data_IF_639604093479
#
_entry.id   IF_639604093479
#
_cell.length_a   1.000
_cell.length_b   1.000
_cell.length_c   1.000
_cell.angle_alpha   90.00
_cell.angle_beta   90.00
_cell.angle_gamma   90.00
#
_symmetry.space_group_name_H-M   'P 1'
#
loop_
_entity.id
_entity.type
_entity.pdbx_description
1 polymer ?
#
# COMPACT_ATOMS: atom_id res chain seq x y z
N UNK A 1 6.03 -19.38 12.52
CA UNK A 1 6.87 -18.05 13.14
C UNK A 1 8.05 -18.55 13.13
N UNK A 2 8.99 -17.42 12.56
CA UNK A 2 10.79 -18.08 12.79
C UNK A 2 11.21 -17.84 13.70
N UNK A 3 10.56 -16.78 14.64
CA UNK A 3 11.38 -15.94 15.41
C UNK A 3 11.51 -16.58 17.25
N UNK A 4 11.11 -17.77 17.34
CA UNK A 4 10.34 -18.63 17.93
C UNK A 4 9.42 -18.39 19.61
N UNK A 5 8.96 -16.75 18.71
CA UNK A 5 7.84 -16.87 19.92
C UNK A 5 5.88 -17.49 19.91
N UNK A 6 5.76 -18.16 20.99
CA UNK A 6 4.48 -18.81 20.88
C UNK A 6 3.40 -18.41 20.34
N UNK A 7 2.27 -19.05 19.27
CA UNK A 7 1.52 -18.18 18.58
C UNK A 7 0.49 -18.29 19.51
N UNK A 8 0.17 -18.53 20.58
CA UNK A 8 -0.82 -17.83 21.67
C UNK A 8 -0.65 -16.31 22.19
N UNK A 9 0.91 -16.08 22.41
CA UNK A 9 0.97 -14.94 22.78
C UNK A 9 0.95 -13.69 21.57
N UNK A 10 1.19 -13.97 20.48
CA UNK A 10 1.36 -13.39 19.59
C UNK A 10 -0.42 -13.00 19.39
N UNK A 11 -1.38 -14.16 19.53
CA UNK A 11 -2.68 -14.10 19.31
C UNK A 11 -3.31 -12.92 20.46
N UNK A 12 -2.87 -12.80 21.59
CA UNK A 12 -3.28 -12.32 22.82
C UNK A 12 -2.88 -10.63 22.83
N UNK A 13 -1.68 -10.77 22.56
CA UNK A 13 -0.89 -9.50 22.43
C UNK A 13 -1.36 -8.29 21.01
N UNK A 14 -1.07 -9.19 19.84
CA UNK A 14 -1.30 -8.17 18.48
C UNK A 14 -2.71 -7.72 17.98
N UNK A 15 -2.86 -6.54 17.81
CA UNK A 15 -3.67 -5.45 17.51
C UNK A 15 -3.79 -5.05 16.14
N UNK A 16 -2.66 -4.67 15.68
CA UNK A 16 -2.74 -4.57 14.48
C UNK A 16 -1.18 -4.79 13.76
N UNK A 17 -1.45 -5.61 12.86
CA UNK A 17 0.16 -4.92 11.53
C UNK A 17 -0.18 -3.70 10.67
N UNK A 18 0.78 -3.35 10.26
CA UNK A 18 1.21 -2.42 9.34
C UNK A 18 2.01 -2.63 8.52
N UNK A 19 2.09 -2.20 7.45
CA UNK A 19 3.27 -2.23 6.36
C UNK A 19 3.03 -0.82 5.73
N UNK A 20 4.45 -0.59 5.64
CA UNK A 20 5.11 1.02 4.89
C UNK A 20 5.58 0.95 3.98
N UNK A 21 5.66 1.65 3.44
CA UNK A 21 6.44 1.92 1.80
C UNK A 21 6.39 3.24 2.04
N UNK A 22 7.66 3.70 1.51
CA UNK A 22 8.34 5.83 1.20
C UNK A 22 8.62 5.30 -0.14
N UNK A 23 7.35 6.17 -0.82
CA UNK A 23 7.54 6.62 -2.24
C UNK A 23 7.90 7.76 -2.19
N UNK A 24 9.01 8.47 -3.30
CA UNK A 24 9.49 9.76 -3.96
C UNK A 24 7.79 10.35 -3.75
N UNK A 25 7.58 11.64 -3.63
CA UNK A 25 6.84 13.28 -4.26
C UNK A 25 7.20 13.94 -5.19
N UNK A 26 6.42 13.74 -6.21
CA UNK A 26 6.86 15.00 -6.99
C UNK A 26 7.18 16.18 -6.78
N UNK A 27 8.59 17.19 -7.55
CA UNK A 27 8.30 18.47 -7.53
C UNK A 27 6.83 19.30 -7.30
N UNK A 28 6.76 19.54 -6.44
CA UNK A 28 5.62 20.48 -6.71
C UNK A 28 5.91 21.87 -7.75
N UNK A 29 7.29 22.68 -8.10
CA UNK A 29 7.98 23.46 -8.60
C UNK A 29 7.52 23.34 -10.61
N UNK A 30 7.59 21.50 -10.67
CA UNK A 30 7.39 21.56 -12.50
C UNK A 30 6.76 19.96 -12.60
N UNK A 31 5.72 19.68 -11.23
CA UNK A 31 5.05 18.53 -12.17
C UNK A 31 3.91 18.93 -13.05
N UNK A 32 3.82 18.34 -14.33
CA UNK A 32 3.25 18.15 -15.08
C UNK A 32 2.01 17.56 -15.18
N UNK A 33 0.36 18.20 -15.47
CA UNK A 33 -0.79 17.76 -15.16
C UNK A 33 -0.83 17.17 -16.55
N UNK A 34 -1.74 15.55 -16.54
CA UNK A 34 -2.06 15.01 -17.90
C UNK A 34 -2.81 13.75 -17.48
N UNK A 35 -4.30 13.93 -18.64
CA UNK A 35 -4.74 12.42 -18.03
C UNK A 35 -3.73 11.06 -18.46
N UNK A 36 -4.73 10.28 -17.56
CA UNK A 36 -3.84 9.14 -17.66
C UNK A 36 -3.35 8.34 -18.95
N UNK A 37 -2.26 7.63 -19.37
CA UNK A 37 -1.91 6.90 -20.26
C UNK A 37 -2.56 5.76 -20.41
N UNK A 38 -2.33 4.92 -21.56
CA UNK A 38 -3.52 3.55 -21.31
C UNK A 38 -3.01 2.68 -20.51
N UNK A 39 -1.68 2.71 -20.26
CA UNK A 39 -1.26 1.55 -18.93
C UNK A 39 -1.58 2.32 -17.54
N UNK A 40 -1.62 3.45 -16.96
CA UNK A 40 -2.24 3.94 -16.12
C UNK A 40 -4.07 3.87 -15.88
N UNK A 41 -4.35 3.99 -16.65
CA UNK A 41 -5.89 3.67 -17.27
C UNK A 41 -6.15 2.06 -16.60
N UNK A 42 -5.31 1.49 -16.85
CA UNK A 42 -5.55 -0.18 -16.46
C UNK A 42 -5.16 -0.61 -15.65
N UNK A 43 -3.76 0.22 -14.65
CA UNK A 43 -3.21 0.16 -13.29
C UNK A 43 -4.25 0.68 -12.14
N UNK A 44 -4.94 1.56 -12.65
CA UNK A 44 -5.63 2.47 -11.51
C UNK A 44 -7.50 1.94 -11.70
N UNK A 45 -7.65 1.08 -13.04
CA UNK A 45 -9.13 0.39 -13.25
C UNK A 45 -9.82 1.78 -13.88
N UNK A 46 -9.49 2.35 -14.79
CA UNK A 46 -10.29 3.27 -15.06
C UNK A 46 -10.61 3.22 -16.64
N UNK A 47 -10.51 1.75 -16.64
CA UNK A 47 -11.18 1.55 -18.42
C UNK A 47 -12.92 2.12 -18.82
N UNK A 48 -13.37 1.81 -18.08
CA UNK A 48 -15.04 2.48 -18.27
C UNK A 48 -15.08 3.55 -17.64
N UNK A 49 -14.21 4.91 -17.22
CA UNK A 49 -14.31 5.86 -16.54
C UNK A 49 -14.95 6.73 -17.76
N UNK A 50 -15.79 7.51 -17.84
CA UNK A 50 -16.84 8.92 -18.14
C UNK A 50 -15.62 9.72 -17.98
N UNK A 51 -15.35 10.18 -16.83
CA UNK A 51 -14.51 11.13 -16.56
C UNK A 51 -12.92 10.53 -16.17
N UNK A 52 -12.16 11.12 -17.15
CA UNK A 52 -10.48 10.60 -16.44
C UNK A 52 -9.96 11.67 -15.44
N UNK A 53 -9.41 11.30 -14.28
CA UNK A 53 -8.17 11.88 -13.36
C UNK A 53 -7.54 12.59 -13.67
N UNK A 54 -6.88 14.23 -13.13
CA UNK A 54 -6.08 14.38 -13.71
C UNK A 54 -4.75 13.24 -13.15
N UNK A 55 -3.68 13.28 -13.43
CA UNK A 55 -2.49 12.24 -12.88
C UNK A 55 -1.22 13.60 -13.17
N UNK A 56 -0.39 13.83 -12.10
CA UNK A 56 0.92 14.53 -12.25
C UNK A 56 1.95 13.83 -12.52
N UNK A 57 2.29 14.03 -13.18
CA UNK A 57 4.48 13.04 -13.92
C UNK A 57 5.51 14.10 -13.28
N UNK A 58 6.55 13.35 -13.37
CA UNK A 58 7.43 14.20 -13.17
C UNK A 58 8.14 14.38 -14.52
N UNK A 59 8.83 15.94 -14.37
CA UNK A 59 9.99 16.71 -15.29
C UNK A 59 10.99 17.29 -14.85
N UNK A 60 11.28 17.45 -14.19
CA UNK A 60 12.55 17.91 -13.57
C UNK A 60 12.79 19.32 -14.06
N UNK A 61 13.67 19.86 -13.27
CA UNK A 61 13.88 21.20 -12.99
C UNK A 61 15.07 21.26 -11.69
N UNK A 62 15.98 23.13 -12.20
CA UNK A 62 16.65 22.95 -10.98
C UNK A 62 16.38 22.93 -9.41
N UNK A 63 15.20 23.13 -8.76
CA UNK A 63 14.56 23.23 -7.77
C UNK A 63 14.45 21.48 -7.09
N UNK A 64 14.55 20.41 -7.94
CA UNK A 64 14.63 19.23 -7.62
C UNK A 64 16.12 18.32 -8.23
N UNK A 65 17.10 19.11 -8.73
CA UNK A 65 18.40 18.72 -9.25
C UNK A 65 18.37 18.10 -10.49
N UNK A 66 16.72 18.16 -11.22
CA UNK A 66 16.63 17.26 -12.49
C UNK A 66 15.69 15.95 -11.99
N UNK A 67 15.50 15.51 -11.50
CA UNK A 67 15.12 14.17 -10.70
C UNK A 67 13.31 14.48 -10.74
N UNK A 68 12.83 15.31 -10.79
CA UNK A 68 11.33 15.40 -10.99
C UNK A 68 10.84 15.06 -9.48
N UNK A 69 11.44 14.80 -8.17
CA UNK A 69 11.10 14.40 -7.00
C UNK A 69 11.37 15.39 -6.50
N UNK A 70 10.92 15.65 -5.32
CA UNK A 70 11.46 16.19 -3.64
C UNK A 70 10.84 15.93 -2.14
N UNK A 71 11.46 14.88 -1.89
CA UNK A 71 11.10 14.37 -0.59
C UNK A 71 10.41 13.23 -1.16
N UNK A 72 10.02 12.62 0.32
CA UNK A 72 9.11 10.88 0.27
C UNK A 72 8.14 11.63 0.97
N UNK A 73 7.12 10.90 0.76
CA UNK A 73 5.51 10.41 1.83
C UNK A 73 5.67 8.65 1.76
N UNK A 74 5.06 8.71 3.16
CA UNK A 74 4.80 7.30 3.44
C UNK A 74 3.31 6.91 2.96
N UNK A 75 3.31 5.71 2.08
CA UNK A 75 1.83 4.77 2.51
C UNK A 75 1.95 3.84 3.24
N UNK A 76 0.66 3.70 3.63
CA UNK A 76 0.27 2.53 4.75
C UNK A 76 -0.89 1.27 4.09
N UNK A 77 -0.55 0.20 4.49
CA UNK A 77 -1.65 -0.88 4.63
C UNK A 77 -1.57 -1.19 6.19
N UNK A 78 -3.02 -1.34 6.41
CA UNK A 78 -3.03 -1.61 7.77
C UNK A 78 -4.32 -2.84 8.40
N UNK A 79 -3.23 -3.89 8.65
CA UNK A 79 -4.62 -4.91 8.96
C UNK A 79 -5.24 -4.93 10.47
N UNK A 80 -6.00 -5.08 10.82
CA UNK A 80 -6.35 -4.92 12.67
C UNK A 80 -6.43 -6.43 12.65
N UNK A 81 -6.42 -6.84 13.87
CA UNK A 81 -6.48 -8.35 14.38
C UNK A 81 -7.73 -8.66 14.89
N UNK A 82 -8.55 -8.87 14.53
CA UNK A 82 -10.04 -9.30 14.98
C UNK A 82 -10.03 -10.86 15.27
N UNK A 83 -11.04 -11.29 15.91
CA UNK A 83 -11.34 -12.76 16.35
C UNK A 83 -11.03 -13.58 15.82
N UNK A 84 -11.19 -13.50 14.31
CA UNK A 84 -10.54 -14.56 13.22
C UNK A 84 -9.62 -14.93 13.09
N UNK A 85 -9.00 -13.66 13.08
CA UNK A 85 -7.58 -13.24 12.28
C UNK A 85 -6.92 -14.00 14.21
N UNK A 86 -6.98 -13.55 15.13
CA UNK A 86 -6.70 -14.17 15.98
C UNK A 86 -7.00 -15.50 16.48
N UNK A 87 -7.82 -16.12 16.45
CA UNK A 87 -7.69 -17.75 16.56
C UNK A 87 -7.13 -18.55 15.29
N UNK A 88 -7.23 -17.84 14.20
CA UNK A 88 -6.11 -18.82 13.02
C UNK A 88 -4.64 -18.49 13.45
N UNK A 89 -4.47 -17.25 14.23
CA UNK A 89 -3.12 -17.18 14.62
C UNK A 89 -2.72 -18.44 15.57
N UNK A 90 -3.71 -18.19 16.62
CA UNK A 90 -3.41 -19.45 17.88
C UNK A 90 -3.94 -20.39 17.63
N UNK A 91 -4.07 -21.04 16.00
CA UNK A 91 -4.42 -22.43 15.84
C UNK A 91 -3.22 -22.75 14.96
N UNK A 92 -2.33 -21.93 14.60
CA UNK A 92 -1.09 -21.96 13.68
C UNK A 92 -1.57 -22.28 11.92
N UNK A 93 -2.85 -21.92 11.65
CA UNK A 93 -3.40 -21.93 10.02
C UNK A 93 -2.64 -21.52 9.11
N UNK A 94 -2.41 -21.73 8.02
CA UNK A 94 -1.50 -21.30 7.03
C UNK A 94 -1.28 -19.60 6.62
N UNK A 95 -0.34 -19.28 6.11
CA UNK A 95 -0.53 -17.79 6.39
C UNK A 95 -0.87 -17.76 4.83
N UNK A 96 -1.36 -18.06 4.34
CA UNK A 96 -1.85 -18.15 2.43
C UNK A 96 -3.50 -17.98 3.42
N UNK A 97 -4.01 -18.91 4.07
CA UNK A 97 -5.11 -18.72 4.49
C UNK A 97 -5.71 -17.17 4.99
N UNK A 98 -5.02 -16.84 6.21
CA UNK A 98 -4.68 -15.95 7.24
C UNK A 98 -4.52 -14.39 6.04
N UNK A 99 -3.94 -14.48 5.04
CA UNK A 99 -4.15 -13.47 4.11
C UNK A 99 -5.33 -13.29 3.31
N UNK A 100 -5.17 -14.60 3.20
CA UNK A 100 -7.09 -14.39 1.95
C UNK A 100 -8.06 -13.58 3.36
N UNK A 101 -8.03 -13.91 4.84
CA UNK A 101 -9.22 -13.50 5.53
C UNK A 101 -8.87 -11.87 6.12
N UNK A 102 -7.65 -11.58 5.88
CA UNK A 102 -6.98 -10.34 6.22
C UNK A 102 -7.18 -9.44 4.61
N UNK A 103 -7.32 -9.94 4.21
CA UNK A 103 -7.26 -9.19 2.38
C UNK A 103 -8.79 -8.88 2.29
N UNK A 104 -10.19 -9.42 2.84
CA UNK A 104 -11.08 -8.99 3.04
C UNK A 104 -11.26 -7.55 4.00
N UNK A 105 -10.84 -7.47 4.82
CA UNK A 105 -10.91 -6.38 5.45
C UNK A 105 -9.65 -5.05 5.28
N UNK A 106 -8.14 -5.18 4.44
CA UNK A 106 -7.73 -3.97 4.16
C UNK A 106 -7.36 -4.46 2.75
N UNK A 107 -7.12 -3.24 1.77
CA UNK A 107 -6.43 -3.32 0.34
C UNK A 107 -5.46 -3.41 0.46
N UNK A 108 -4.36 -4.20 -0.48
CA UNK A 108 -3.08 -4.10 -0.01
C UNK A 108 -2.13 -3.12 -0.95
N UNK A 109 -0.91 -2.24 -0.35
CA UNK A 109 -0.42 -2.28 -0.80
C UNK A 109 -0.09 -2.32 -1.98
N UNK A 110 -0.52 -1.37 -3.24
CA UNK A 110 -0.01 -1.95 -4.72
C UNK A 110 1.32 -1.91 -5.28
N UNK A 111 1.79 -2.69 -6.26
CA UNK A 111 3.40 -2.46 -6.52
C UNK A 111 3.06 -1.77 -7.86
#
# INVERSE_FOLDING_TARGET
>A
VDMGIEPFLIASTLLATTAQRLVRRLCPDCRRAAPPDARERVLLGLHDAETLPVIYHPVGCPACRQTGYRGRTAIYEMIGIDGSLRRMIHDGVPEAEMEAMARRQSAPLRE
#
